data_IF_686675478850
#
_entry.id   IF_686675478850
#
_cell.length_a   1.000
_cell.length_b   1.000
_cell.length_c   1.000
_cell.angle_alpha   90.00
_cell.angle_beta   90.00
_cell.angle_gamma   90.00
#
_symmetry.space_group_name_H-M   'P 1'
#
loop_
_entity.id
_entity.type
_entity.pdbx_description
1 polymer ?
#
# COMPACT_ATOMS: atom_id res chain seq x y z
N UNK A 1 29.19 49.28 -24.00
CA UNK A 1 29.86 47.70 -23.80
C UNK A 1 30.87 48.03 -25.10
N UNK A 2 31.85 47.46 -25.00
CA UNK A 2 32.68 47.10 -26.32
C UNK A 2 32.09 45.91 -27.14
N UNK A 3 31.83 45.59 -27.91
CA UNK A 3 31.40 44.68 -28.60
C UNK A 3 31.32 43.43 -28.51
N UNK A 4 32.76 43.40 -27.96
CA UNK A 4 33.65 42.00 -27.80
C UNK A 4 32.78 41.31 -26.22
N UNK A 5 32.42 42.83 -24.99
CA UNK A 5 32.25 42.62 -24.11
C UNK A 5 30.66 42.50 -24.33
N UNK A 6 29.78 42.96 -24.97
CA UNK A 6 28.46 42.50 -25.39
C UNK A 6 27.95 41.06 -25.58
N UNK A 7 28.91 40.54 -26.73
CA UNK A 7 29.09 39.26 -27.02
C UNK A 7 29.12 38.12 -25.75
N UNK A 8 30.01 38.27 -24.97
CA UNK A 8 30.46 37.64 -24.03
C UNK A 8 29.35 37.55 -23.30
N UNK A 9 28.80 38.85 -22.60
CA UNK A 9 27.15 39.01 -21.56
C UNK A 9 26.09 37.92 -22.52
N UNK A 10 26.31 38.24 -24.12
CA UNK A 10 24.76 37.61 -24.33
C UNK A 10 24.92 36.25 -24.40
N UNK A 11 26.47 35.56 -24.46
CA UNK A 11 26.75 34.28 -24.51
C UNK A 11 26.29 33.42 -23.41
N UNK A 12 26.94 33.98 -22.15
CA UNK A 12 27.10 34.18 -20.92
C UNK A 12 24.81 34.06 -20.60
N UNK A 13 24.34 34.92 -21.05
CA UNK A 13 23.13 35.09 -20.53
C UNK A 13 22.42 33.80 -21.22
N UNK A 14 22.56 33.60 -22.56
CA UNK A 14 22.01 31.91 -23.07
C UNK A 14 22.23 30.43 -22.32
N UNK A 15 23.36 31.00 -21.83
CA UNK A 15 24.38 29.71 -21.08
C UNK A 15 23.44 29.63 -19.81
N UNK A 16 23.06 30.71 -18.90
CA UNK A 16 22.38 30.84 -17.61
C UNK A 16 20.98 30.49 -17.87
N UNK A 17 20.21 30.77 -19.30
CA UNK A 17 18.74 30.47 -19.20
C UNK A 17 18.92 28.84 -19.57
N UNK A 18 19.70 28.34 -20.51
CA UNK A 18 19.88 27.64 -21.03
C UNK A 18 19.88 25.98 -19.82
N UNK A 19 20.67 26.18 -18.94
CA UNK A 19 20.63 25.44 -17.71
C UNK A 19 19.67 25.59 -16.79
N UNK A 20 18.91 26.75 -16.46
CA UNK A 20 17.84 26.98 -15.76
C UNK A 20 16.51 26.03 -16.59
N UNK A 21 16.86 26.48 -17.83
CA UNK A 21 15.76 25.41 -18.67
C UNK A 21 15.44 24.09 -18.71
N UNK A 22 16.69 23.66 -19.02
CA UNK A 22 17.21 21.99 -18.76
C UNK A 22 16.47 21.56 -17.37
N UNK A 23 16.85 22.53 -16.28
CA UNK A 23 17.03 22.47 -15.15
C UNK A 23 15.57 21.95 -14.89
N UNK A 24 14.54 22.93 -15.06
CA UNK A 24 13.31 22.92 -15.20
C UNK A 24 12.58 21.95 -15.78
N UNK A 25 12.75 21.26 -16.94
CA UNK A 25 12.50 20.61 -18.00
C UNK A 25 12.20 18.99 -17.19
N UNK A 26 13.97 18.54 -16.26
CA UNK A 26 14.15 17.84 -15.73
C UNK A 26 13.25 17.55 -14.05
N UNK A 27 12.73 18.76 -13.61
CA UNK A 27 12.71 18.77 -12.19
C UNK A 27 10.87 19.03 -12.18
N UNK A 28 10.44 20.04 -13.19
CA UNK A 28 9.40 20.50 -13.33
C UNK A 28 8.40 19.47 -14.37
N UNK A 29 9.13 19.39 -15.17
CA UNK A 29 8.37 18.35 -16.47
C UNK A 29 8.33 16.92 -16.80
N UNK A 30 9.80 16.25 -16.41
CA UNK A 30 9.56 14.97 -16.31
C UNK A 30 9.59 14.41 -15.00
N UNK A 31 9.39 15.57 -13.85
CA UNK A 31 9.49 15.01 -12.65
C UNK A 31 10.72 13.97 -12.12
N UNK A 32 11.89 14.07 -12.47
CA UNK A 32 12.84 12.95 -12.07
C UNK A 32 13.91 13.42 -10.88
N UNK A 33 13.15 13.11 -9.39
CA UNK A 33 13.67 13.47 -8.28
C UNK A 33 12.39 12.27 -7.38
N UNK A 34 13.35 12.02 -6.39
CA UNK A 34 12.74 10.72 -5.56
C UNK A 34 11.67 11.96 -4.27
N UNK A 35 10.57 11.54 -4.05
CA UNK A 35 9.78 11.95 -3.18
C UNK A 35 9.52 10.57 -2.43
N UNK A 36 10.32 11.20 -0.52
CA UNK A 36 9.88 11.16 0.81
C UNK A 36 8.52 11.20 1.18
N UNK A 37 7.46 10.59 1.57
CA UNK A 37 6.47 10.44 2.38
C UNK A 37 5.79 9.63 3.32
N UNK A 38 5.36 10.18 3.68
CA UNK A 38 4.20 9.24 4.95
C UNK A 38 3.49 8.20 4.42
N UNK A 39 3.77 6.90 4.53
CA UNK A 39 2.48 6.11 3.96
C UNK A 39 1.94 4.71 5.46
N UNK A 40 0.87 4.58 5.28
CA UNK A 40 0.01 3.78 6.18
C UNK A 40 1.09 2.51 6.92
N UNK A 41 1.40 2.52 8.19
CA UNK A 41 2.03 1.12 8.31
C UNK A 41 1.02 0.14 9.05
N UNK A 42 1.12 -1.06 9.44
CA UNK A 42 0.36 -2.23 9.62
C UNK A 42 1.51 -2.20 11.22
N UNK A 43 1.14 -1.86 12.29
CA UNK A 43 1.55 -1.72 13.75
C UNK A 43 1.26 -3.31 14.50
N UNK A 44 0.78 -4.29 13.83
CA UNK A 44 0.47 -5.68 13.90
C UNK A 44 1.49 -6.67 13.43
N UNK A 45 2.19 -5.82 12.47
CA UNK A 45 2.97 -7.12 11.59
C UNK A 45 4.12 -6.00 10.92
N UNK A 46 4.16 -4.96 11.12
CA UNK A 46 5.32 -4.04 10.80
C UNK A 46 6.00 -3.17 11.73
N UNK A 47 7.41 -2.93 11.71
CA UNK A 47 7.97 -1.95 12.03
C UNK A 47 7.95 -0.34 11.78
N UNK A 48 6.90 0.59 12.37
CA UNK A 48 6.54 1.62 12.13
C UNK A 48 7.04 2.60 13.07
N UNK A 49 7.14 3.86 12.37
CA UNK A 49 7.29 4.90 12.68
C UNK A 49 6.13 5.16 13.91
N UNK A 50 6.20 5.69 15.01
CA UNK A 50 5.54 6.21 15.72
C UNK A 50 5.35 7.75 16.06
N UNK A 51 4.29 8.37 15.92
CA UNK A 51 3.88 9.86 15.87
C UNK A 51 2.83 10.20 16.95
N UNK A 52 3.66 10.56 17.56
CA UNK A 52 2.31 11.38 19.24
C UNK A 52 2.25 12.79 19.08
N UNK A 53 0.50 12.91 18.96
CA UNK A 53 0.53 14.54 19.05
C UNK A 53 1.41 15.40 19.76
N UNK A 54 1.86 16.65 20.13
CA UNK A 54 2.49 17.44 21.15
C UNK A 54 1.77 18.60 21.06
N UNK A 55 0.35 19.08 22.40
CA UNK A 55 0.05 19.47 22.72
C UNK A 55 1.18 21.09 23.27
N UNK A 56 2.49 20.61 23.75
CA UNK A 56 3.41 21.65 24.08
C UNK A 56 3.99 22.46 22.87
N UNK A 57 3.80 21.48 21.92
CA UNK A 57 4.44 21.85 20.20
C UNK A 57 3.38 22.96 19.85
N UNK A 58 1.86 23.24 19.85
CA UNK A 58 1.25 23.57 19.87
C UNK A 58 0.44 23.04 18.56
N UNK A 59 -0.22 22.07 18.34
CA UNK A 59 -0.45 21.05 17.67
C UNK A 59 -2.15 20.84 18.62
N UNK A 60 -3.45 20.94 17.80
CA UNK A 60 -4.83 20.65 18.40
C UNK A 60 -5.01 19.11 18.21
N UNK A 61 -4.28 18.61 19.34
CA UNK A 61 -4.65 16.90 20.05
C UNK A 61 -6.28 17.34 20.55
N UNK A 62 -6.58 15.82 20.60
CA UNK A 62 -7.95 15.12 21.09
C UNK A 62 -8.11 15.21 22.32
N UNK A 63 -6.66 14.74 23.25
CA UNK A 63 -6.60 13.99 24.72
C UNK A 63 -6.58 13.11 24.81
N UNK A 64 -7.24 11.73 23.33
CA UNK A 64 -6.81 10.75 23.82
C UNK A 64 -5.75 9.90 22.91
N UNK A 65 -4.94 9.36 23.42
CA UNK A 65 -3.76 8.67 22.98
C UNK A 65 -4.24 7.91 22.15
N UNK A 66 -4.91 7.29 22.11
CA UNK A 66 -5.15 6.21 20.96
C UNK A 66 -5.62 7.31 19.63
N UNK A 67 -6.03 8.22 19.74
CA UNK A 67 -6.50 9.06 18.56
C UNK A 67 -5.28 9.98 18.29
N UNK A 68 -4.64 10.38 18.83
CA UNK A 68 -3.21 11.32 19.24
C UNK A 68 -1.77 10.28 18.84
N UNK A 69 -2.02 8.90 18.50
CA UNK A 69 -0.81 8.36 18.34
C UNK A 69 -1.06 7.80 17.11
N UNK A 70 -0.34 8.20 15.97
CA UNK A 70 -0.34 7.44 14.34
C UNK A 70 1.23 6.59 14.68
N UNK A 71 0.52 5.52 13.11
CA UNK A 71 1.79 4.64 12.93
C UNK A 71 2.07 4.72 11.82
N UNK A 72 2.98 4.93 10.69
CA UNK A 72 3.44 5.23 9.66
C UNK A 72 4.98 4.68 8.88
N UNK A 73 5.03 4.50 8.15
CA UNK A 73 6.29 4.06 7.32
C UNK A 73 6.43 4.98 6.27
N UNK A 74 7.93 5.07 5.64
CA UNK A 74 8.59 6.35 4.70
C UNK A 74 8.51 5.44 3.71
N UNK A 75 7.59 6.16 2.38
CA UNK A 75 7.85 5.53 1.25
C UNK A 75 8.77 6.48 0.33
N UNK A 76 9.44 5.64 -0.57
CA UNK A 76 10.14 6.41 -1.18
C UNK A 76 9.88 5.93 -2.40
N UNK A 77 10.01 7.10 -3.41
CA UNK A 77 9.02 7.29 -4.54
C UNK A 77 9.51 8.04 -5.92
N UNK A 78 9.84 7.66 -6.57
CA UNK A 78 10.29 8.70 -8.38
C UNK A 78 8.90 9.60 -8.36
N UNK A 79 9.03 10.75 -8.56
CA UNK A 79 8.04 11.39 -9.16
C UNK A 79 7.24 11.55 -10.13
N UNK A 80 7.86 10.99 -10.54
CA UNK A 80 7.30 10.63 -12.48
C UNK A 80 6.67 9.81 -12.59
N UNK A 81 6.82 8.39 -11.22
CA UNK A 81 5.80 7.33 -11.17
C UNK A 81 4.35 7.87 -10.25
N UNK A 82 4.13 8.68 -9.67
CA UNK A 82 3.44 9.34 -8.93
C UNK A 82 2.28 9.70 -9.89
N UNK A 83 0.82 9.51 -9.47
CA UNK A 83 -0.09 9.68 -10.42
C UNK A 83 -0.52 11.39 -9.34
N UNK A 84 -1.41 12.11 -10.79
CA UNK A 84 -1.91 13.15 -9.97
C UNK A 84 -3.31 12.74 -9.52
N UNK A 85 -3.27 13.03 -7.88
CA UNK A 85 -4.49 12.62 -7.56
C UNK A 85 -5.71 13.92 -7.43
N UNK A 86 -6.76 13.79 -7.23
CA UNK A 86 -7.60 14.72 -7.44
C UNK A 86 -8.19 14.40 -5.78
N UNK A 87 -8.41 15.58 -4.84
CA UNK A 87 -8.42 15.70 -3.79
C UNK A 87 -9.84 15.16 -3.57
N UNK A 88 -10.78 15.04 -4.11
CA UNK A 88 -12.22 14.95 -3.97
C UNK A 88 -12.23 12.97 -4.39
N UNK A 89 -11.03 12.57 -4.77
CA UNK A 89 -11.10 11.02 -4.62
C UNK A 89 -9.84 10.30 -4.10
N UNK A 90 -11.04 9.27 -3.01
CA UNK A 90 -9.92 8.47 -2.15
C UNK A 90 -9.33 7.75 -2.63
N UNK A 91 -9.46 7.05 -4.01
CA UNK A 91 -8.79 5.68 -4.42
C UNK A 91 -7.51 6.11 -5.16
N UNK A 92 -6.69 6.87 -5.00
CA UNK A 92 -5.61 7.41 -5.65
C UNK A 92 -4.67 6.39 -4.67
N UNK A 93 -3.68 5.43 -5.83
CA UNK A 93 -2.38 5.00 -5.17
C UNK A 93 -1.07 5.88 -5.32
N UNK A 94 -0.72 6.82 -4.79
CA UNK A 94 -0.13 7.68 -5.19
C UNK A 94 1.24 7.04 -3.57
N UNK A 95 0.84 6.40 -2.89
CA UNK A 95 1.88 6.22 -1.72
C UNK A 95 1.92 4.32 -2.16
N UNK A 96 1.53 3.82 -2.60
CA UNK A 96 1.39 2.63 -2.92
C UNK A 96 2.72 2.10 -4.13
N UNK A 97 3.92 0.98 -3.59
CA UNK A 97 4.66 0.94 -4.51
C UNK A 97 3.88 -0.40 -5.47
N UNK A 98 3.75 -0.70 -6.66
CA UNK A 98 3.44 -1.61 -7.50
C UNK A 98 4.93 -2.67 -8.08
N UNK A 99 4.57 -3.67 -7.95
CA UNK A 99 5.40 -5.08 -8.22
C UNK A 99 6.04 -4.18 -9.13
N UNK A 100 7.58 -4.43 -9.05
CA UNK A 100 8.92 -4.26 -9.94
C UNK A 100 8.77 -2.75 -10.25
N UNK A 101 8.22 -2.10 -9.65
CA UNK A 101 8.69 -0.32 -9.91
C UNK A 101 10.09 -0.18 -9.49
N UNK A 102 10.86 0.51 -10.39
CA UNK A 102 11.67 1.09 -10.11
C UNK A 102 11.97 2.00 -9.14
N UNK A 103 13.00 2.53 -8.38
CA UNK A 103 12.83 3.59 -7.40
C UNK A 103 11.87 3.62 -6.70
N UNK A 104 11.15 2.78 -6.03
CA UNK A 104 10.05 2.56 -5.20
C UNK A 104 10.60 1.30 -4.22
N UNK A 105 10.33 1.98 -2.87
CA UNK A 105 10.75 1.75 -1.40
C UNK A 105 10.11 1.78 -0.53
N UNK A 106 9.98 0.84 0.86
CA UNK A 106 9.39 1.33 1.82
C UNK A 106 10.57 1.36 2.68
N UNK A 107 10.70 2.21 3.79
CA UNK A 107 11.36 2.29 5.16
C UNK A 107 10.87 1.90 6.28
N UNK A 108 11.09 0.70 6.68
CA UNK A 108 10.45 0.71 8.65
C UNK A 108 11.37 1.67 9.63
N UNK A 109 10.55 1.35 10.75
CA UNK A 109 11.50 2.06 11.49
C UNK A 109 12.48 1.08 11.99
N UNK A 110 13.98 1.63 12.08
CA UNK A 110 14.90 0.24 12.51
C UNK A 110 15.17 1.11 13.51
N UNK A 111 14.65 0.53 15.13
CA UNK A 111 15.84 1.38 16.24
C UNK A 111 16.91 1.58 16.31
N UNK A 112 17.86 0.94 15.66
CA UNK A 112 19.26 1.02 15.99
C UNK A 112 19.64 1.87 14.73
N UNK A 113 18.92 2.14 13.74
CA UNK A 113 19.36 3.51 12.97
C UNK A 113 18.15 4.92 13.10
N UNK A 114 17.07 4.86 13.74
CA UNK A 114 15.96 5.41 13.40
C UNK A 114 17.09 6.72 14.24
N UNK A 115 16.62 8.11 14.02
CA UNK A 115 16.92 9.69 14.30
C UNK A 115 16.66 10.00 15.14
N UNK A 116 17.82 10.70 16.17
CA UNK A 116 17.11 11.23 17.35
C UNK A 116 15.94 11.60 18.00
N UNK A 117 15.10 11.08 18.58
CA UNK A 117 13.63 11.55 18.37
C UNK A 117 12.84 10.70 17.67
N UNK A 118 12.98 9.75 17.08
CA UNK A 118 12.30 9.10 15.87
C UNK A 118 11.87 7.89 17.18
N UNK A 119 10.64 7.08 17.73
CA UNK A 119 10.27 6.43 18.38
C UNK A 119 9.57 5.01 17.15
N UNK A 120 10.02 3.95 17.24
CA UNK A 120 9.58 2.66 16.79
C UNK A 120 8.45 1.86 17.81
N UNK A 121 7.90 1.37 17.03
CA UNK A 121 6.86 0.48 17.23
C UNK A 121 7.53 -0.95 17.76
N UNK A 122 6.75 -1.81 18.24
CA UNK A 122 7.13 -3.40 18.58
C UNK A 122 5.92 -3.84 18.17
N UNK A 123 5.65 -4.63 16.93
CA UNK A 123 4.63 -5.23 16.42
C UNK A 123 4.18 -6.27 17.42
N UNK A 124 5.04 -7.06 18.72
CA UNK A 124 4.33 -8.07 19.13
C UNK A 124 4.40 -7.77 20.71
N UNK A 125 5.03 -6.18 21.35
CA UNK A 125 4.17 -5.66 22.45
C UNK A 125 2.61 -5.33 21.67
N UNK A 126 2.96 -4.38 20.97
CA UNK A 126 1.66 -3.49 20.18
C UNK A 126 0.25 -4.93 19.84
N UNK A 127 0.86 -5.96 20.26
CA UNK A 127 -0.11 -7.36 19.22
C UNK A 127 -0.90 -7.54 21.09
N UNK A 128 0.19 -7.89 21.59
CA UNK A 128 -0.13 -7.95 23.35
C UNK A 128 -1.00 -6.79 23.84
N UNK A 129 -0.81 -5.46 23.75
CA UNK A 129 -2.01 -4.32 24.78
C UNK A 129 -2.78 -4.12 23.71
N UNK A 130 -2.86 -4.67 22.37
CA UNK A 130 -4.00 -4.27 21.35
C UNK A 130 -4.90 -5.81 21.10
N UNK A 131 -5.14 -6.45 21.76
CA UNK A 131 -5.24 -7.98 21.33
C UNK A 131 -6.61 -7.88 20.40
N UNK A 132 -6.61 -8.38 19.01
CA UNK A 132 -7.76 -8.40 18.34
C UNK A 132 -9.12 -9.32 19.11
N UNK A 133 -10.29 -8.65 19.35
CA UNK A 133 -11.33 -9.26 19.70
C UNK A 133 -11.55 -9.88 18.93
N UNK A 134 -11.58 -11.49 18.48
CA UNK A 134 -12.08 -12.30 17.86
C UNK A 134 -13.10 -12.08 17.97
N UNK A 135 -14.67 -11.44 17.39
CA UNK A 135 -15.76 -11.89 17.26
C UNK A 135 -16.21 -12.88 17.30
N UNK A 136 -16.50 -13.88 18.44
CA UNK A 136 -16.52 -15.11 18.85
C UNK A 136 -18.22 -14.74 18.20
N UNK A 137 -18.39 -15.72 16.70
CA UNK A 137 -19.86 -15.98 15.99
C UNK A 137 -19.75 -17.03 17.32
N UNK A 138 -20.67 -16.58 18.20
CA UNK A 138 -21.75 -17.46 19.06
C UNK A 138 -22.22 -18.66 17.84
N UNK A 139 -21.83 -18.91 17.17
CA UNK A 139 -22.66 -20.17 16.81
C UNK A 139 -24.40 -20.44 18.04
N UNK A 140 -25.44 -20.06 18.18
CA UNK A 140 -26.64 -19.87 19.15
C UNK A 140 -26.74 -21.74 18.76
N UNK A 141 -26.35 -22.60 19.46
CA UNK A 141 -26.51 -23.99 19.47
C UNK A 141 -28.10 -23.94 20.58
N UNK A 142 -29.19 -23.39 19.77
CA UNK A 142 -30.74 -23.76 20.18
C UNK A 142 -30.80 -25.27 20.43
N UNK A 143 -30.32 -25.68 22.02
CA UNK A 143 -30.65 -26.55 22.82
C UNK A 143 -32.30 -26.71 22.71
N UNK A 144 -33.05 -27.45 21.92
CA UNK A 144 -34.08 -27.85 21.79
C UNK A 144 -34.77 -28.73 22.90
N UNK A 145 -35.20 -28.39 23.45
CA UNK A 145 -35.70 -29.64 25.07
C UNK A 145 -36.61 -30.52 24.26
N UNK A 146 -36.65 -31.56 24.39
CA UNK A 146 -37.37 -32.76 23.99
C UNK A 146 -38.46 -32.52 25.81
N UNK A 147 -39.36 -31.96 25.37
CA UNK A 147 -40.77 -32.51 26.26
C UNK A 147 -41.83 -33.65 25.86
N UNK A 148 -42.03 -34.30 25.77
CA UNK A 148 -42.52 -35.20 25.22
C UNK A 148 -44.21 -34.79 25.63
N UNK A 149 -45.35 -34.62 25.02
CA UNK A 149 -46.90 -34.58 25.09
C UNK A 149 -47.40 -34.12 23.44
N UNK A 150 -47.93 -36.11 23.79
CA UNK A 150 -48.55 -36.53 22.67
C UNK A 150 -50.52 -35.93 22.82
N UNK A 151 -50.87 -35.64 21.88
CA UNK A 151 -51.71 -35.90 21.38
C UNK A 151 -52.58 -35.63 19.96
N UNK A 152 -52.95 -36.62 19.09
CA UNK A 152 -53.89 -36.91 17.86
C UNK A 152 -54.61 -35.88 16.91
N UNK A 153 -54.55 -36.26 15.70
CA UNK A 153 -54.78 -36.05 14.53
C UNK A 153 -55.65 -34.79 13.89
N UNK A 154 -55.10 -34.72 12.77
CA UNK A 154 -56.65 -35.34 11.57
C UNK A 154 -55.98 -33.56 10.65
N UNK A 155 -55.02 -34.68 9.16
CA UNK A 155 -55.67 -34.39 7.70
C UNK A 155 -55.47 -33.46 6.99
N UNK A 156 -54.83 -33.37 6.06
CA UNK A 156 -54.12 -32.54 4.73
C UNK A 156 -53.52 -31.52 4.39
N UNK A 157 -52.95 -31.03 3.36
CA UNK A 157 -53.01 -31.70 2.34
C UNK A 157 -51.55 -30.74 1.24
N UNK A 158 -51.47 -31.63 0.01
CA UNK A 158 -50.44 -31.73 -0.81
C UNK A 158 -50.29 -29.60 -1.44
N UNK A 159 -49.16 -29.71 -1.82
CA UNK A 159 -48.78 -29.42 -3.15
C UNK A 159 -47.22 -28.64 -3.72
N UNK A 160 -46.70 -29.37 -3.88
CA UNK A 160 -45.29 -29.08 -4.65
C UNK A 160 -45.80 -27.57 -5.81
N UNK A 161 -44.44 -26.61 -5.77
CA UNK A 161 -44.29 -25.85 -6.72
C UNK A 161 -42.62 -25.41 -7.01
N UNK A 162 -42.14 -26.16 -7.81
CA UNK A 162 -40.49 -25.58 -8.39
C UNK A 162 -41.36 -24.55 -9.66
N UNK A 163 -40.36 -23.51 -9.17
CA UNK A 163 -40.76 -22.27 -10.68
C UNK A 163 -39.05 -21.77 -10.73
N UNK A 164 -39.19 -21.95 -11.64
CA UNK A 164 -37.30 -22.05 -12.94
C UNK A 164 -37.81 -20.16 -13.28
N UNK A 165 -37.21 -19.82 -13.71
CA UNK A 165 -36.33 -19.14 -14.83
C UNK A 165 -35.48 -18.37 -14.96
N UNK A 166 -34.31 -18.83 -15.48
CA UNK A 166 -34.05 -18.96 -16.97
C UNK A 166 -34.19 -17.63 -17.68
N UNK A 167 -32.99 -16.83 -17.42
CA UNK A 167 -33.09 -16.35 -19.68
C UNK A 167 -31.60 -16.23 -19.92
N UNK A 168 -31.41 -16.83 -20.94
CA UNK A 168 -30.09 -16.84 -21.62
C UNK A 168 -30.23 -15.88 -22.34
N UNK A 169 -28.47 -15.46 -22.74
CA UNK A 169 -28.37 -15.49 -24.14
C UNK A 169 -27.00 -15.84 -24.36
N UNK A 170 -26.59 -16.99 -25.01
CA UNK A 170 -25.08 -17.03 -25.89
C UNK A 170 -25.08 -15.51 -27.12
N UNK A 171 -23.71 -15.31 -27.53
CA UNK A 171 -22.87 -16.20 -28.09
C UNK A 171 -21.33 -15.01 -28.35
N UNK A 172 -20.53 -15.36 -29.13
CA UNK A 172 -19.86 -16.20 -29.75
C UNK A 172 -18.53 -16.10 -29.97
N UNK A 173 -17.42 -17.20 -29.83
CA UNK A 173 -16.23 -17.74 -30.79
C UNK A 173 -15.31 -16.71 -31.48
N UNK A 174 -13.95 -16.89 -30.82
CA UNK A 174 -12.66 -17.55 -31.88
C UNK A 174 -11.75 -17.60 -30.97
N UNK A 175 -10.72 -18.92 -30.77
CA UNK A 175 -10.55 -19.85 -31.96
C UNK A 175 -8.86 -20.18 -31.96
N UNK A 176 -8.13 -20.17 -31.46
CA UNK A 176 -6.78 -20.34 -31.97
C UNK A 176 -5.66 -21.59 -30.98
N UNK A 177 -5.62 -22.51 -30.99
CA UNK A 177 -4.53 -23.16 -31.02
C UNK A 177 -3.36 -23.02 -31.37
N UNK A 178 -2.25 -23.53 -30.82
CA UNK A 178 -1.04 -23.82 -30.38
C UNK A 178 0.30 -24.04 -30.15
N UNK A 179 0.69 -25.12 -29.67
CA UNK A 179 2.77 -25.48 -29.34
C UNK A 179 3.19 -24.95 -28.12
N UNK A 180 3.27 -25.96 -27.43
CA UNK A 180 4.59 -26.65 -27.06
C UNK A 180 5.85 -26.33 -27.08
N UNK A 181 6.51 -25.94 -26.14
CA UNK A 181 7.69 -26.08 -26.15
C UNK A 181 8.28 -26.51 -25.34
N UNK A 182 8.96 -27.39 -25.38
CA UNK A 182 10.13 -27.96 -24.13
C UNK A 182 12.02 -27.50 -24.24
N UNK A 183 11.80 -26.74 -23.62
CA UNK A 183 13.54 -25.92 -23.34
C UNK A 183 14.15 -26.08 -22.29
N UNK A 184 15.13 -27.64 -21.87
CA UNK A 184 16.34 -27.51 -21.26
C UNK A 184 17.17 -26.93 -21.08
N UNK A 185 17.40 -26.65 -20.00
CA UNK A 185 19.16 -26.20 -19.39
C UNK A 185 18.96 -25.82 -17.88
N UNK A 186 19.77 -25.98 -16.78
CA UNK A 186 20.97 -26.50 -16.14
C UNK A 186 22.28 -25.62 -16.45
N UNK A 187 22.67 -25.74 -15.37
CA UNK A 187 23.94 -24.97 -14.57
C UNK A 187 23.62 -24.08 -13.01
N UNK A 188 23.67 -25.06 -12.60
CA UNK A 188 25.02 -24.96 -11.31
C UNK A 188 25.65 -23.63 -10.66
N UNK A 189 25.59 -24.36 -9.58
CA UNK A 189 26.11 -22.82 -8.64
C UNK A 189 27.06 -23.59 -8.12
N UNK A 190 28.17 -22.47 -7.53
CA UNK A 190 28.78 -22.69 -6.97
C UNK A 190 29.02 -21.84 -5.54
N UNK A 191 29.07 -21.96 -4.69
CA UNK A 191 29.14 -21.66 -3.22
C UNK A 191 30.69 -21.27 -3.01
N UNK A 192 31.47 -20.06 -2.89
CA UNK A 192 32.43 -20.09 -2.15
C UNK A 192 32.71 -18.60 -1.26
N UNK A 193 33.02 -18.03 -0.13
CA UNK A 193 33.67 -18.95 0.51
C UNK A 193 34.78 -17.73 1.39
N UNK A 194 34.94 -18.07 2.82
CA UNK A 194 34.46 -16.66 3.81
C UNK A 194 35.92 -16.74 3.97
N UNK A 195 37.00 -16.21 4.16
CA UNK A 195 38.29 -15.24 4.74
C UNK A 195 38.32 -13.67 5.20
N UNK A 196 38.52 -13.85 6.50
CA UNK A 196 38.64 -12.33 6.82
C UNK A 196 40.26 -12.45 7.30
N UNK A 197 40.42 -10.69 7.08
CA UNK A 197 41.52 -10.13 7.50
C UNK A 197 41.31 -8.26 8.10
#
# INVERSE_FOLDING_TARGET
MDKKSQIFFLVMGLLILGSVAVSYYKYMVKRDYIVQAEAECDPYTEECFVYVCDPEAGEECTGDLVEDTSYYKLINRNAKNIPLCDPSDETCDALVCPEGEADCSFMLCDPATADEGAECNDPVAYTLENPIEEETEEEGIEEESDEEGAVDEAEGDVTDTVESDASEEAASQDGTDVKNTKGSNTGASPTGGITPL
#
